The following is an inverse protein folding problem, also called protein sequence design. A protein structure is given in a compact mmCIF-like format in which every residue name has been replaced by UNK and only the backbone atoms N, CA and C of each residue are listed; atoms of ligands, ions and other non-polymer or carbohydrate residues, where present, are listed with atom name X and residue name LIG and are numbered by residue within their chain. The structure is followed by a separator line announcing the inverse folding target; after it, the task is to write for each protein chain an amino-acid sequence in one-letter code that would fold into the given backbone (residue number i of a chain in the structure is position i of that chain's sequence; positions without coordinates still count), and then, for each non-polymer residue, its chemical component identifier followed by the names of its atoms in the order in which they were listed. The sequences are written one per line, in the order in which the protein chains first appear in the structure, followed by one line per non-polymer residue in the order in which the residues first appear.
data_IF_929785487839
#
_entry.id   IF_929785487839
#
_cell.length_a   1.000
_cell.length_b   1.000
_cell.length_c   1.000
_cell.angle_alpha   90.00
_cell.angle_beta   90.00
_cell.angle_gamma   90.00
#
_symmetry.space_group_name_H-M   'P 1'
#
loop_
_entity.id
_entity.type
_entity.pdbx_description
1 polymer ?
#
# COMPACT_ATOMS: atom_id res chain seq x y z
N UNK A 1 15.68 16.72 -20.19
CA UNK A 1 14.18 16.00 -19.56
C UNK A 1 14.12 14.78 -20.32
N UNK A 2 14.29 13.81 -19.66
CA UNK A 2 14.36 12.30 -20.65
C UNK A 2 12.48 11.96 -20.19
N UNK A 3 12.33 12.17 -21.51
CA UNK A 3 10.87 11.79 -22.11
C UNK A 3 10.50 10.58 -20.56
N UNK A 4 9.34 10.24 -20.25
CA UNK A 4 8.73 8.96 -19.62
C UNK A 4 8.62 8.22 -20.98
N UNK A 5 8.61 6.97 -21.08
CA UNK A 5 8.11 6.17 -21.74
C UNK A 5 6.90 5.50 -21.59
N UNK A 6 6.18 5.47 -22.47
CA UNK A 6 4.79 5.17 -22.69
C UNK A 6 4.77 3.82 -22.51
N UNK A 7 3.86 3.35 -21.31
CA UNK A 7 4.06 1.66 -20.60
C UNK A 7 2.50 1.39 -21.44
N UNK A 8 2.20 0.08 -20.99
CA UNK A 8 0.90 -0.46 -21.85
C UNK A 8 0.02 0.05 -21.09
N UNK A 9 -1.09 0.31 -22.18
CA UNK A 9 -2.46 1.38 -22.03
C UNK A 9 -2.13 2.55 -21.96
N UNK A 10 -1.03 2.95 -23.43
CA UNK A 10 -0.57 4.15 -23.30
C UNK A 10 -0.60 5.21 -22.19
N UNK A 11 -0.04 4.81 -21.20
CA UNK A 11 0.14 5.30 -19.75
C UNK A 11 1.75 5.92 -19.70
N UNK A 12 1.97 6.94 -18.80
CA UNK A 12 3.41 7.58 -18.41
C UNK A 12 3.61 6.83 -17.26
N UNK A 13 2.25 6.75 -16.51
CA UNK A 13 2.78 6.13 -14.66
C UNK A 13 2.29 4.81 -14.10
N UNK A 14 2.39 4.27 -13.51
CA UNK A 14 1.71 3.20 -13.16
C UNK A 14 1.97 3.45 -11.15
N UNK A 15 0.91 3.04 -10.68
CA UNK A 15 0.58 3.16 -9.04
C UNK A 15 0.99 1.91 -8.27
N UNK A 16 1.42 2.44 -7.32
CA UNK A 16 1.95 1.25 -6.27
C UNK A 16 0.81 0.44 -5.95
N UNK A 17 -0.52 1.16 -6.13
CA UNK A 17 -1.32 0.20 -6.08
C UNK A 17 -1.81 -1.26 -6.70
N UNK A 18 -1.62 -0.92 -8.04
CA UNK A 18 -1.53 -1.61 -9.21
C UNK A 18 -0.72 -2.39 -9.22
N UNK A 19 0.56 -1.89 -8.65
CA UNK A 19 1.72 -3.02 -8.38
C UNK A 19 1.49 -4.37 -7.76
N UNK A 20 0.95 -3.62 -6.21
CA UNK A 20 0.83 -4.78 -5.84
C UNK A 20 -0.38 -5.65 -6.06
N UNK A 21 -1.31 -4.89 -6.54
CA UNK A 21 -2.63 -5.80 -6.98
C UNK A 21 -1.86 -7.23 -8.37
N UNK A 22 -0.78 -6.65 -8.50
CA UNK A 22 -0.22 -7.99 -9.42
C UNK A 22 -0.01 -9.00 -9.27
N UNK A 23 0.85 -8.94 -7.68
CA UNK A 23 1.12 -9.88 -7.11
C UNK A 23 -0.53 -10.54 -6.35
N UNK A 24 -1.75 -9.94 -6.30
CA UNK A 24 -2.62 -10.30 -5.61
C UNK A 24 -3.35 -11.57 -6.85
N UNK A 25 -3.46 -11.12 -8.31
CA UNK A 25 -3.74 -11.27 -9.67
C UNK A 25 -3.67 -10.49 -10.84
N UNK A 26 -2.75 -10.70 -11.45
CA UNK A 26 -2.17 -9.41 -12.64
C UNK A 26 -3.54 -9.80 -13.96
N UNK A 27 -3.83 -10.99 -14.18
CA UNK A 27 -4.63 -10.98 -15.48
C UNK A 27 -6.35 -10.16 -14.30
N UNK A 28 -6.36 -9.90 -13.35
CA UNK A 28 -7.47 -9.42 -12.85
C UNK A 28 -7.63 -8.34 -13.06
N UNK A 29 -6.20 -7.68 -12.76
CA UNK A 29 -5.65 -6.29 -12.88
C UNK A 29 -5.75 -5.66 -14.31
N UNK A 30 -5.28 -6.74 -15.36
CA UNK A 30 -5.44 -6.32 -16.40
C UNK A 30 -6.91 -5.97 -16.79
N UNK A 31 -7.89 -7.04 -16.54
CA UNK A 31 -8.75 -6.86 -16.64
C UNK A 31 -9.73 -5.35 -16.81
N UNK A 32 -9.61 -5.52 -15.16
CA UNK A 32 -9.85 -3.94 -14.46
C UNK A 32 -9.30 -2.85 -15.28
N UNK A 33 -8.27 -2.61 -15.75
CA UNK A 33 -7.84 -1.38 -16.70
C UNK A 33 -8.52 -1.46 -18.14
N UNK A 34 -8.61 -2.96 -18.80
CA UNK A 34 -9.59 -3.07 -19.89
C UNK A 34 -11.19 -2.79 -20.15
N UNK A 35 -11.28 -3.18 -19.19
CA UNK A 35 -13.07 -3.66 -18.95
C UNK A 35 -13.57 -2.23 -18.21
N UNK A 36 -12.63 -1.56 -16.96
CA UNK A 36 -13.02 -0.68 -16.09
C UNK A 36 -13.28 -1.36 -14.79
N UNK A 37 -13.11 -0.24 -13.68
CA UNK A 37 -12.84 -0.84 -12.23
C UNK A 37 -14.38 -0.62 -11.77
N UNK A 38 -14.91 -1.97 -10.99
CA UNK A 38 -15.81 -2.30 -10.60
C UNK A 38 -15.95 -2.51 -9.06
N UNK A 39 -16.73 -1.21 -9.08
CA UNK A 39 -16.97 -0.83 -7.30
C UNK A 39 -17.84 -1.81 -6.44
N UNK A 40 -17.11 -2.31 -5.20
CA UNK A 40 -17.51 -3.07 -4.50
C UNK A 40 -18.03 -2.81 -3.05
N UNK A 41 -19.30 -3.03 -2.41
CA UNK A 41 -19.45 -2.50 -1.22
C UNK A 41 -18.40 -2.47 -0.13
N UNK A 42 -17.72 -3.55 0.03
CA UNK A 42 -16.38 -3.94 0.76
C UNK A 42 -15.33 -2.91 0.36
N UNK A 43 -15.08 -2.41 -0.76
CA UNK A 43 -13.97 -1.09 -0.95
C UNK A 43 -14.83 -0.24 -0.33
N UNK A 44 -15.70 0.14 -0.95
CA UNK A 44 -16.50 1.66 -0.10
C UNK A 44 -16.22 1.71 1.37
N UNK A 45 -16.69 0.30 2.11
CA UNK A 45 -16.31 0.55 3.34
C UNK A 45 -15.50 0.36 3.78
N UNK A 46 -14.14 -0.16 2.84
CA UNK A 46 -12.72 0.17 3.32
C UNK A 46 -12.36 2.42 3.28
N UNK A 47 -13.15 2.37 2.22
CA UNK A 47 -12.35 3.77 1.98
C UNK A 47 -12.95 4.71 2.84
N UNK A 48 -14.30 4.16 3.73
CA UNK A 48 -14.72 5.07 4.67
C UNK A 48 -13.85 5.03 5.90
N UNK A 49 -13.37 3.71 6.39
CA UNK A 49 -12.57 3.55 7.68
C UNK A 49 -11.29 3.82 6.91
N UNK A 50 -10.67 4.03 5.90
CA UNK A 50 -9.48 4.59 5.72
C UNK A 50 -9.14 6.35 6.03
N UNK A 51 -10.35 6.62 5.74
CA UNK A 51 -10.75 8.23 5.78
C UNK A 51 -10.62 8.58 6.99
N UNK A 52 -11.37 7.99 7.62
CA UNK A 52 -11.81 8.59 9.43
C UNK A 52 -11.25 7.92 10.25
N UNK A 53 -10.06 7.18 9.48
CA UNK A 53 -9.05 6.73 11.07
C UNK A 53 -7.98 7.56 10.40
N UNK A 54 -7.59 7.94 9.08
CA UNK A 54 -6.12 9.33 9.05
C UNK A 54 -7.07 10.39 8.83
N UNK A 55 -7.78 11.06 8.66
CA UNK A 55 -8.72 11.93 8.62
C UNK A 55 -7.75 13.37 9.12
N UNK A 56 -7.24 13.91 8.23
CA UNK A 56 -6.36 15.28 8.73
C UNK A 56 -6.78 16.34 8.05
N UNK A 57 -5.91 17.56 8.41
CA UNK A 57 -6.34 18.82 7.91
C UNK A 57 -5.73 18.69 6.29
N UNK A 58 -5.76 19.91 5.93
CA UNK A 58 -5.40 19.87 3.95
C UNK A 58 -4.32 20.54 4.55
N UNK A 59 -3.13 20.94 3.93
CA UNK A 59 -1.98 21.93 3.94
C UNK A 59 -1.42 22.27 2.80
N UNK A 60 -1.06 23.27 2.79
CA UNK A 60 -0.17 23.67 1.87
C UNK A 60 1.11 23.13 1.63
N UNK A 61 2.19 22.79 0.76
CA UNK A 61 3.52 22.27 0.64
C UNK A 61 4.62 23.61 1.83
N UNK A 62 4.26 24.64 1.51
CA UNK A 62 4.86 25.68 2.61
C UNK A 62 5.04 24.90 4.33
N UNK A 63 3.84 25.04 4.49
CA UNK A 63 3.25 25.16 5.58
C UNK A 63 3.74 23.16 6.19
N UNK A 64 3.54 22.15 5.09
CA UNK A 64 4.03 20.91 5.59
C UNK A 64 5.17 20.99 6.11
N UNK A 65 6.20 21.73 5.21
CA UNK A 65 7.67 21.60 5.20
C UNK A 65 8.33 22.49 6.42
N UNK A 66 7.50 23.40 7.22
CA UNK A 66 7.48 24.02 8.17
C UNK A 66 7.30 22.88 9.23
N UNK A 67 6.09 22.36 9.26
CA UNK A 67 5.74 21.64 10.59
C UNK A 67 6.39 20.28 10.44
N UNK A 68 6.86 19.97 9.16
CA UNK A 68 7.89 18.52 9.57
C UNK A 68 9.04 19.10 10.13
N UNK A 69 9.69 20.11 9.41
CA UNK A 69 11.12 20.83 10.56
C UNK A 69 11.26 21.05 12.03
N UNK A 70 9.62 21.77 12.41
CA UNK A 70 9.73 22.70 13.41
C UNK A 70 8.97 21.80 14.20
N UNK A 71 8.32 20.35 14.08
CA UNK A 71 7.80 19.73 15.40
C UNK A 71 8.69 18.45 15.59
N UNK A 72 8.47 17.67 16.87
CA UNK A 72 9.23 16.35 17.21
C UNK A 72 8.51 15.13 16.17
N UNK A 73 7.65 15.12 16.03
CA UNK A 73 6.64 14.42 15.26
C UNK A 73 5.51 14.58 14.41
N UNK A 74 5.57 14.17 13.12
CA UNK A 74 4.03 14.33 12.31
C UNK A 74 4.00 13.17 11.53
N UNK A 75 2.45 13.17 11.26
CA UNK A 75 1.74 12.34 10.93
C UNK A 75 1.04 12.74 9.42
N UNK A 76 1.15 12.27 8.11
CA UNK A 76 1.06 12.78 6.98
C UNK A 76 0.94 11.93 5.98
N UNK A 77 -0.26 11.81 5.14
CA UNK A 77 -0.61 11.37 4.18
C UNK A 77 -0.40 12.24 3.12
N UNK A 78 0.26 11.73 2.29
CA UNK A 78 1.53 12.90 0.70
C UNK A 78 1.61 12.18 -0.40
N UNK A 79 1.36 12.35 -1.45
CA UNK A 79 1.55 11.88 -2.44
C UNK A 79 3.55 11.53 -2.68
N UNK A 80 3.72 10.09 -2.99
CA UNK A 80 5.08 9.96 -3.50
C UNK A 80 4.91 9.61 -4.28
N UNK A 81 6.26 9.94 -5.57
CA UNK A 81 6.18 9.90 -6.40
C UNK A 81 8.21 9.58 -6.86
N UNK A 82 7.89 8.61 -7.41
CA UNK A 82 9.57 8.68 -8.39
C UNK A 82 9.85 8.23 -9.65
N UNK A 83 11.17 8.21 -10.31
CA UNK A 83 10.97 7.60 -11.53
C UNK A 83 12.29 6.46 -11.27
N UNK A 84 11.73 5.73 -11.71
CA UNK A 84 11.90 4.03 -11.93
C UNK A 84 12.43 3.60 -13.02
N UNK A 85 13.28 3.34 -14.06
CA UNK A 85 13.75 2.78 -14.52
C UNK A 85 12.98 3.16 -16.45
N UNK A 86 12.90 4.86 -16.24
CA UNK A 86 11.95 5.64 -17.39
C UNK A 86 10.81 6.03 -17.02
N UNK A 87 10.43 4.97 -15.82
CA UNK A 87 9.02 4.88 -15.58
C UNK A 87 8.11 5.59 -14.48
N UNK A 88 7.08 6.56 -14.31
CA UNK A 88 6.78 7.24 -13.33
C UNK A 88 6.15 5.90 -12.50
N UNK A 89 6.73 6.09 -11.15
CA UNK A 89 6.08 5.16 -10.38
C UNK A 89 5.32 6.02 -9.03
N UNK A 90 3.74 6.13 -9.00
CA UNK A 90 3.59 7.07 -8.25
C UNK A 90 2.58 6.14 -6.68
N UNK A 91 1.99 7.10 -5.72
CA UNK A 91 1.03 6.60 -5.01
C UNK A 91 0.89 7.29 -3.73
N UNK A 92 -0.28 7.20 -2.81
CA UNK A 92 -0.75 7.71 -1.52
C UNK A 92 -0.43 6.49 -0.27
N UNK A 93 0.83 6.62 0.28
CA UNK A 93 0.03 5.47 1.74
C UNK A 93 -0.74 6.18 2.36
N UNK A 94 -1.46 5.17 3.89
CA UNK A 94 -2.39 6.01 4.35
C UNK A 94 -1.32 6.65 5.46
N UNK A 95 -0.47 6.65 5.53
CA UNK A 95 0.45 7.88 6.46
C UNK A 95 2.29 7.32 6.36
N UNK A 96 2.61 8.44 6.61
CA UNK A 96 4.03 8.20 6.70
C UNK A 96 4.33 9.43 7.98
N UNK A 97 5.19 9.00 9.14
CA UNK A 97 5.62 9.18 10.34
C UNK A 97 6.77 9.61 9.73
N UNK A 98 7.33 11.12 10.34
CA UNK A 98 8.39 11.60 10.46
C UNK A 98 8.62 11.89 11.85
N UNK A 99 9.99 11.79 12.06
CA UNK A 99 10.61 12.38 13.21
C UNK A 99 12.06 13.02 13.23
N UNK A 100 11.71 14.64 13.67
CA UNK A 100 12.72 15.49 13.46
C UNK A 100 13.01 15.61 11.84
N UNK A 101 12.35 15.79 11.37
CA UNK A 101 12.28 16.03 10.00
C UNK A 101 12.28 14.81 8.76
N UNK A 102 12.11 13.94 8.89
CA UNK A 102 12.83 12.64 8.42
C UNK A 102 11.90 12.04 8.62
N UNK A 103 11.47 11.47 7.61
CA UNK A 103 10.60 10.50 7.47
C UNK A 103 11.21 9.08 8.22
N UNK A 104 10.54 7.65 8.93
CA UNK A 104 11.12 7.31 9.59
C UNK A 104 10.18 5.70 9.58
N UNK A 105 9.01 6.27 9.01
CA UNK A 105 8.00 4.84 9.05
C UNK A 105 6.80 4.96 7.99
N UNK A 106 6.15 4.14 6.98
CA UNK A 106 4.91 4.14 6.77
C UNK A 106 4.14 3.35 7.05
N UNK A 107 2.79 3.69 7.25
CA UNK A 107 1.67 2.80 7.80
C UNK A 107 0.95 2.80 6.51
N UNK A 108 0.39 1.59 6.34
CA UNK A 108 -0.62 0.67 5.93
C UNK A 108 -1.66 0.35 6.47
N UNK A 109 -3.12 0.41 6.22
CA UNK A 109 -4.22 -0.37 6.89
C UNK A 109 -4.59 -1.08 5.90
N UNK A 110 -5.55 -1.97 6.57
CA UNK A 110 -5.98 -2.91 5.58
C UNK A 110 -7.05 -3.54 6.44
N UNK A 111 -8.14 -3.70 5.77
CA UNK A 111 -9.72 -4.13 6.45
C UNK A 111 -9.91 -5.45 5.95
N UNK A 112 -10.28 -6.63 6.90
CA UNK A 112 -10.63 -7.86 6.58
C UNK A 112 -11.80 -8.41 7.59
N UNK A 113 -12.80 -9.36 7.43
CA UNK A 113 -13.31 -9.73 8.46
C UNK A 113 -12.81 -11.16 8.42
N UNK A 114 -12.23 -11.83 8.01
CA UNK A 114 -11.65 -13.22 7.86
C UNK A 114 -10.07 -13.18 8.42
N UNK A 115 -9.52 -12.53 7.39
CA UNK A 115 -7.45 -12.59 7.37
C UNK A 115 -7.20 -11.63 8.35
N UNK A 116 -7.22 -11.33 9.66
CA UNK A 116 -6.30 -10.34 10.54
C UNK A 116 -4.90 -10.91 10.58
N UNK A 117 -4.79 -12.23 10.92
CA UNK A 117 -3.53 -12.81 11.30
C UNK A 117 -2.76 -13.32 10.46
N UNK A 118 -2.84 -12.96 9.07
CA UNK A 118 -2.21 -13.41 8.01
C UNK A 118 -1.66 -11.52 6.87
N UNK A 119 -0.36 -11.74 7.19
CA UNK A 119 -0.33 -10.72 6.14
C UNK A 119 0.02 -10.87 4.95
N UNK A 120 -0.80 -10.52 3.65
CA UNK A 120 -0.34 -11.12 2.18
C UNK A 120 0.64 -10.67 1.59
N UNK A 121 1.36 -11.20 0.55
CA UNK A 121 2.42 -10.63 -0.18
C UNK A 121 2.04 -9.29 -1.11
N UNK A 122 0.77 -9.44 -1.02
CA UNK A 122 0.50 -7.76 -2.01
C UNK A 122 0.29 -6.68 -1.39
N UNK A 123 -0.18 -7.17 -0.01
CA UNK A 123 0.02 -6.38 1.17
C UNK A 123 1.28 -5.83 2.09
N UNK A 124 2.22 -6.90 1.81
CA UNK A 124 3.71 -6.37 2.03
C UNK A 124 3.94 -5.51 1.09
N UNK A 125 4.18 -6.07 -0.33
CA UNK A 125 4.93 -5.08 -1.21
C UNK A 125 4.39 -3.47 -1.34
N UNK A 126 2.86 -3.78 -1.30
CA UNK A 126 2.75 -2.38 -1.34
C UNK A 126 2.97 -1.41 -0.15
N UNK A 127 3.17 -1.37 0.87
CA UNK A 127 4.04 -1.40 1.99
C UNK A 127 5.45 -0.59 1.66
N UNK A 128 6.28 -1.94 1.28
CA UNK A 128 7.47 -1.30 1.18
C UNK A 128 7.73 -1.06 -0.17
N UNK A 129 6.77 -0.53 -1.28
CA UNK A 129 6.92 0.08 -2.11
C UNK A 129 6.41 1.77 -1.96
N UNK A 130 5.91 2.07 -0.77
CA UNK A 130 5.75 3.40 -0.34
C UNK A 130 7.45 4.06 0.48
N UNK A 131 7.71 2.80 1.41
CA UNK A 131 9.16 2.79 1.69
C UNK A 131 10.42 3.11 0.45
N UNK A 132 9.79 2.46 -0.62
CA UNK A 132 11.30 2.68 -0.93
C UNK A 132 11.01 3.93 -2.34
N UNK A 133 9.84 4.46 -2.40
CA UNK A 133 9.50 5.77 -2.38
C UNK A 133 10.03 6.74 -1.96
N UNK A 134 9.78 6.86 -0.19
CA UNK A 134 10.16 7.58 0.46
C UNK A 134 12.10 7.94 0.57
N UNK A 135 12.46 6.34 -0.04
CA UNK A 135 14.46 6.56 -0.30
C UNK A 135 14.69 7.08 -1.47
N UNK A 136 13.88 6.67 -2.45
CA UNK A 136 14.13 7.58 -4.02
C UNK A 136 13.77 9.18 -3.71
N UNK A 137 12.88 9.35 -3.16
CA UNK A 137 12.58 10.66 -3.16
C UNK A 137 13.75 11.34 -1.55
N UNK A 138 14.52 10.74 -1.07
CA UNK A 138 15.34 11.53 -0.11
C UNK A 138 14.82 12.09 1.08
N UNK A 139 13.51 11.52 1.33
CA UNK A 139 12.47 11.38 2.39
C UNK A 139 12.90 11.32 3.68
N UNK A 140 13.66 10.21 3.71
CA UNK A 140 14.38 9.08 4.74
C UNK A 140 15.01 7.88 4.33
N UNK A 141 15.95 7.27 5.05
CA UNK A 141 16.55 6.48 4.84
C UNK A 141 15.88 4.86 5.74
N UNK A 142 15.63 3.97 4.88
CA UNK A 142 15.08 2.88 4.89
C UNK A 142 13.87 2.31 6.09
N UNK A 143 12.92 3.40 6.17
CA UNK A 143 12.04 3.66 6.80
C UNK A 143 11.29 2.40 7.19
N UNK A 144 10.78 2.23 8.60
CA UNK A 144 9.89 1.10 9.20
C UNK A 144 8.56 0.93 7.87
N UNK A 145 7.97 -0.32 8.08
CA UNK A 145 6.79 -0.54 7.17
C UNK A 145 6.02 -1.50 8.14
N UNK A 146 4.82 -0.39 8.45
CA UNK A 146 3.59 -0.73 9.39
C UNK A 146 3.08 -0.96 8.90
N UNK A 147 2.11 -2.30 8.65
CA UNK A 147 0.66 -2.69 8.17
C UNK A 147 0.00 -3.02 8.83
N UNK A 148 -1.05 -2.64 9.04
CA UNK A 148 -2.42 -2.57 10.58
C UNK A 148 -3.49 -2.98 9.30
N UNK A 149 -3.58 -4.53 10.67
CA UNK A 149 -4.87 -5.35 9.76
C UNK A 149 -6.09 -4.97 10.87
N UNK A 150 -7.11 -4.74 10.47
CA UNK A 150 -8.72 -4.65 11.45
C UNK A 150 -9.49 -4.86 10.55
N UNK A 151 -11.25 -5.64 11.57
CA UNK A 151 -12.44 -5.66 10.82
C UNK A 151 -12.48 -4.69 10.12
N UNK A 152 -13.48 -5.01 9.21
CA UNK A 152 -14.56 -3.79 8.75
C UNK A 152 -15.81 -3.46 9.15
N UNK A 153 -15.49 -2.49 10.30
CA UNK A 153 -16.26 -1.96 11.20
C UNK A 153 -16.02 -0.39 11.12
N UNK A 154 -17.10 0.55 11.50
CA UNK A 154 -16.67 1.96 11.34
C UNK A 154 -16.29 1.98 12.74
N UNK A 155 -17.28 1.03 13.80
CA UNK A 155 -17.23 1.54 15.22
C UNK A 155 -15.79 2.05 15.78
N UNK A 156 -14.75 1.46 15.51
CA UNK A 156 -13.70 0.91 15.79
C UNK A 156 -12.25 2.05 15.58
N UNK A 157 -12.91 3.00 14.73
CA UNK A 157 -12.00 3.56 13.84
C UNK A 157 -11.48 4.83 14.77
N UNK A 158 -12.04 5.90 15.32
CA UNK A 158 -11.53 6.86 16.78
C UNK A 158 -10.89 5.85 17.54
N UNK A 159 -10.92 4.45 18.07
CA UNK A 159 -9.54 4.08 18.77
C UNK A 159 -8.81 3.53 17.96
N UNK A 160 -9.18 3.23 17.00
CA UNK A 160 -8.02 2.44 16.22
C UNK A 160 -6.81 4.05 15.91
N UNK A 161 -7.64 5.31 15.31
CA UNK A 161 -7.02 6.48 15.34
C UNK A 161 -5.66 6.67 16.42
N UNK A 162 -6.30 6.62 17.76
CA UNK A 162 -5.22 6.92 18.79
C UNK A 162 -4.15 6.03 19.12
N UNK A 163 -4.41 5.05 19.26
CA UNK A 163 -3.83 3.57 19.21
C UNK A 163 -2.72 2.98 17.74
N UNK A 164 -2.99 3.86 16.92
CA UNK A 164 -1.96 3.91 15.92
C UNK A 164 -0.63 5.09 15.98
N UNK A 165 -1.37 6.11 16.51
CA UNK A 165 -0.36 7.33 16.93
C UNK A 165 0.29 6.57 17.88
N UNK A 166 0.26 6.19 19.23
CA UNK A 166 1.22 5.74 19.90
C UNK A 166 1.85 4.75 20.45
N UNK A 167 1.28 3.92 19.42
CA UNK A 167 2.20 2.56 18.69
C UNK A 167 3.16 2.78 17.95
N UNK A 168 3.16 3.94 16.58
CA UNK A 168 4.03 4.81 15.72
C UNK A 168 5.06 5.24 17.06
N UNK A 169 4.72 5.77 17.50
CA UNK A 169 5.86 6.76 18.12
C UNK A 169 6.57 5.55 19.54
N UNK A 170 5.52 4.84 20.26
CA UNK A 170 6.34 3.83 20.61
C UNK A 170 7.46 2.82 19.78
N UNK A 171 7.31 2.18 18.80
CA UNK A 171 8.27 1.17 17.71
C UNK A 171 9.21 2.14 17.56
N UNK A 172 8.96 3.34 17.16
CA UNK A 172 9.94 4.00 16.80
C UNK A 172 11.46 4.51 17.84
N UNK A 173 10.78 4.81 18.87
CA UNK A 173 11.69 5.01 20.10
C UNK A 173 12.28 4.28 20.79
N UNK A 174 11.63 3.05 20.54
CA UNK A 174 12.39 1.65 21.91
C UNK A 174 12.88 1.07 20.71
N UNK A 175 14.09 0.52 20.98
CA UNK A 175 14.46 -1.00 20.43
C UNK A 175 13.72 -1.72 20.42
N UNK A 176 13.35 -2.35 19.18
CA UNK A 176 12.25 -3.70 19.27
C UNK A 176 13.16 -4.43 18.21
N UNK A 177 13.02 -5.72 18.26
CA UNK A 177 13.50 -6.51 17.07
C UNK A 177 12.25 -6.83 16.10
N UNK A 178 12.87 -6.64 14.93
CA UNK A 178 12.12 -7.17 13.76
C UNK A 178 12.32 -8.17 13.07
N UNK A 179 11.67 -8.82 12.05
CA UNK A 179 9.86 -8.54 12.01
C UNK A 179 9.10 -8.42 13.47
N UNK A 180 8.16 -8.03 13.69
CA UNK A 180 7.26 -7.57 14.98
C UNK A 180 6.16 -7.58 14.64
N UNK A 181 4.97 -8.94 15.40
CA UNK A 181 3.42 -8.50 15.24
C UNK A 181 3.38 -8.72 16.68
N UNK A 182 2.43 -7.64 16.74
CA UNK A 182 1.71 -7.02 18.10
C UNK A 182 0.07 -7.52 17.74
N UNK A 183 -0.59 -8.02 18.23
CA UNK A 183 -1.98 -8.14 18.80
C UNK A 183 -2.60 -7.72 19.31
N UNK A 184 -3.74 -6.83 19.31
CA UNK A 184 -4.43 -5.57 19.55
C UNK A 184 -5.97 -6.22 20.12
N UNK A 185 -6.96 -5.99 20.74
CA UNK A 185 -8.57 -6.56 20.77
C UNK A 185 -8.61 -6.43 19.39
N UNK A 186 -8.41 -5.53 18.74
CA UNK A 186 -9.50 -4.86 17.63
C UNK A 186 -8.99 -4.91 16.14
N UNK A 187 -7.35 -5.02 16.23
CA UNK A 187 -6.68 -5.30 15.04
C UNK A 187 -4.74 -5.70 15.71
N UNK A 188 -4.74 -6.11 14.58
CA UNK A 188 -2.74 -6.54 14.48
C UNK A 188 -2.01 -5.79 13.59
N UNK A 189 -1.10 -5.18 14.45
CA UNK A 189 0.04 -5.10 13.73
C UNK A 189 1.27 -5.86 13.34
N UNK A 190 1.43 -5.59 11.90
CA UNK A 190 2.80 -6.15 11.76
C UNK A 190 4.05 -4.96 11.87
N UNK A 191 5.25 -4.92 11.82
CA UNK A 191 6.14 -3.78 11.91
C UNK A 191 7.05 -4.64 11.47
N UNK A 192 7.77 -4.31 10.11
CA UNK A 192 9.20 -4.80 9.55
C UNK A 192 9.48 -4.00 9.26
N UNK A 193 11.35 -4.35 9.43
CA UNK A 193 12.44 -3.23 8.52
C UNK A 193 11.95 -3.51 6.89
N UNK A 194 12.61 -1.93 6.55
CA UNK A 194 12.83 -1.72 4.68
C UNK A 194 13.61 -2.80 4.23
N UNK A 195 12.81 -3.70 3.47
CA UNK A 195 13.44 -4.64 2.94
C UNK A 195 13.58 -4.42 1.37
N UNK A 196 15.04 -4.61 0.95
CA UNK A 196 15.35 -4.08 -0.70
C UNK A 196 15.34 -5.27 -1.30
N UNK A 197 14.55 -6.65 -1.36
CA UNK A 197 14.42 -7.25 -1.81
C UNK A 197 13.28 -6.87 -2.57
N UNK A 198 12.75 -5.72 -2.52
CA UNK A 198 11.25 -5.43 -3.05
C UNK A 198 11.88 -4.36 -4.56
N UNK A 199 12.58 -4.62 -4.95
CA UNK A 199 13.51 -4.03 -6.11
C UNK A 199 13.73 -5.15 -7.46
N UNK A 200 13.58 -6.73 -7.04
CA UNK A 200 12.98 -7.45 -8.09
C UNK A 200 11.47 -7.64 -7.75
N UNK A 201 10.72 -7.49 -7.06
CA UNK A 201 9.21 -7.37 -7.34
C UNK A 201 9.00 -6.26 -7.83
N UNK A 202 9.48 -5.09 -7.75
CA UNK A 202 9.31 -4.08 -8.58
C UNK A 202 9.63 -4.32 -10.02
N UNK A 203 11.09 -4.61 -10.07
CA UNK A 203 11.49 -5.22 -12.07
C UNK A 203 10.56 -6.20 -12.20
N UNK A 204 10.09 -7.16 -11.91
CA UNK A 204 8.72 -8.11 -12.07
C UNK A 204 7.56 -7.62 -12.38
N UNK A 205 7.52 -6.94 -11.78
CA UNK A 205 6.05 -5.95 -12.01
C UNK A 205 6.24 -4.55 -12.83
N UNK A 206 7.59 -4.22 -13.43
CA UNK A 206 7.19 -3.40 -14.51
C UNK A 206 7.50 -3.69 -15.60
N UNK A 207 7.90 -5.30 -15.78
CA UNK A 207 7.90 -6.01 -17.30
C UNK A 207 6.82 -6.02 -17.96
N UNK A 208 5.87 -6.05 -17.47
CA UNK A 208 4.18 -6.22 -17.50
C UNK A 208 3.67 -4.94 -18.08
N UNK A 209 4.07 -4.03 -17.90
CA UNK A 209 4.05 -2.46 -17.61
C UNK A 209 4.23 -1.77 -19.17
N UNK A 210 6.05 -2.31 -19.04
CA UNK A 210 6.75 -2.33 -20.27
C UNK A 210 6.92 -3.31 -21.29
N UNK A 211 6.03 -4.00 -21.30
CA UNK A 211 5.18 -4.94 -22.25
C UNK A 211 6.48 -5.72 -22.68
N UNK A 212 6.71 -6.27 -22.05
CA UNK A 212 8.39 -7.04 -21.58
C UNK A 212 8.04 -8.59 -21.90
N UNK A 213 6.28 -8.61 -21.28
CA UNK A 213 5.73 -9.24 -21.32
C UNK A 213 4.45 -9.85 -21.14
N UNK A 214 3.33 -10.83 -21.39
CA UNK A 214 1.91 -11.06 -21.03
C UNK A 214 1.31 -10.89 -19.82
N UNK A 215 0.17 -10.39 -19.21
CA UNK A 215 -0.58 -10.67 -17.74
C UNK A 215 -0.33 -11.70 -17.54
N UNK A 216 -0.15 -12.31 -16.39
CA UNK A 216 -0.44 -13.99 -16.05
C UNK A 216 -1.18 -14.07 -14.98
N UNK A 217 -2.08 -14.88 -15.18
CA UNK A 217 -3.24 -15.31 -14.24
C UNK A 217 -2.83 -16.43 -12.51
N UNK A 218 -3.10 -16.12 -11.76
CA UNK A 218 -2.93 -16.44 -10.37
C UNK A 218 -4.35 -17.07 -9.80
N UNK A 219 -4.56 -18.31 -10.42
CA UNK A 219 -6.04 -18.73 -10.31
C UNK A 219 -6.31 -19.11 -8.91
N UNK A 220 -7.43 -18.81 -7.80
CA UNK A 220 -7.02 -19.75 -7.00
C UNK A 220 -8.91 -19.67 -6.61
N UNK A 221 -9.32 -20.64 -5.91
CA UNK A 221 -10.87 -21.29 -5.57
C UNK A 221 -11.77 -19.60 -4.74
N UNK A 222 -10.70 -19.71 -3.86
CA UNK A 222 -11.29 -18.57 -2.74
C UNK A 222 -11.06 -16.71 -3.45
N UNK A 223 -10.21 -16.78 -4.37
CA UNK A 223 -9.68 -15.56 -4.83
C UNK A 223 -11.12 -15.26 -6.05
N UNK A 224 -10.67 -16.43 -7.00
CA UNK A 224 -12.13 -16.37 -8.24
C UNK A 224 -13.57 -16.41 -7.15
N UNK A 225 -13.88 -17.20 -6.96
CA UNK A 225 -15.17 -16.66 -6.20
C UNK A 225 -15.43 -15.88 -5.88
N UNK A 226 -14.62 -14.82 -5.51
CA UNK A 226 -15.00 -13.10 -5.35
C UNK A 226 -14.53 -12.14 -5.87
N UNK A 227 -14.01 -13.13 -7.39
CA UNK A 227 -13.27 -11.84 -8.44
C UNK A 227 -14.59 -10.87 -9.06
N UNK A 228 -14.79 -10.11 -8.62
CA UNK A 228 -15.62 -9.10 -10.09
C UNK A 228 -15.86 -9.53 -11.74
N UNK A 229 -14.52 -10.22 -11.84
CA UNK A 229 -14.47 -10.52 -13.29
C UNK A 229 -14.49 -11.81 -13.18
N UNK A 230 -14.92 -12.53 -12.63
CA UNK A 230 -15.56 -14.28 -12.40
C UNK A 230 -15.96 -14.37 -13.91
N UNK A 231 -17.05 -14.02 -13.78
CA UNK A 231 -17.73 -14.11 -15.23
C UNK A 231 -17.35 -13.76 -16.61
N UNK A 232 -16.26 -13.14 -16.97
CA UNK A 232 -15.33 -12.78 -17.96
C UNK A 232 -13.55 -13.52 -17.93
N UNK A 233 -13.50 -14.19 -16.52
CA UNK A 233 -11.66 -14.24 -16.52
C UNK A 233 -12.10 -15.69 -17.49
N UNK A 234 -11.06 -16.23 -18.53
CA UNK A 234 -11.03 -16.91 -19.19
C UNK A 234 -10.00 -17.92 -17.87
N UNK A 235 -9.44 -17.90 -17.47
CA UNK A 235 -8.66 -18.20 -16.13
C UNK A 235 -8.67 -19.11 -14.43
N UNK A 236 -10.21 -18.79 -14.77
CA UNK A 236 -11.28 -18.87 -13.37
C UNK A 236 -11.19 -20.30 -13.11
N UNK A 237 -10.42 -20.56 -11.61
CA UNK A 237 -11.00 -22.02 -10.92
C UNK A 237 -12.24 -22.14 -10.61
N UNK A 238 -12.90 -23.50 -10.41
CA UNK A 238 -14.12 -23.87 -10.14
C UNK A 238 -13.60 -24.85 -9.23
N UNK A 239 -14.68 -24.48 -8.16
CA UNK A 239 -14.99 -25.58 -7.56
C UNK A 239 -15.74 -26.64 -8.04
N UNK A 240 -15.61 -27.89 -8.54
CA UNK A 240 -16.30 -28.96 -8.61
C UNK A 240 -17.14 -29.21 -7.66
N UNK A 241 -19.05 -28.71 -8.17
CA UNK A 241 -20.03 -29.32 -7.00
C UNK A 241 -19.74 -30.69 -6.71
#
# INVERSE_FOLDING_TARGET
MVGNSMIRFSRDYVTVSEIAQQLYCEYKLHLSVVEGRVQTPSMEMGIIIHDEVFKGRRVSTEEFLNVVKSSEIVIATLPLIANISGITVLGIPDAVVFMGGIAKAVIELKTSNKWLDRLFDNEYVQAQLYAYLINKMGLGKDPLVIVIKTKRDINITEKLRRNILSMAVKYLMNSVEFPAKVRFRDFIVYINEFDRSIEVHLKWALDYWLMRREPKASPSLGKCAVCEFNNKCPFKSFVQE
#
